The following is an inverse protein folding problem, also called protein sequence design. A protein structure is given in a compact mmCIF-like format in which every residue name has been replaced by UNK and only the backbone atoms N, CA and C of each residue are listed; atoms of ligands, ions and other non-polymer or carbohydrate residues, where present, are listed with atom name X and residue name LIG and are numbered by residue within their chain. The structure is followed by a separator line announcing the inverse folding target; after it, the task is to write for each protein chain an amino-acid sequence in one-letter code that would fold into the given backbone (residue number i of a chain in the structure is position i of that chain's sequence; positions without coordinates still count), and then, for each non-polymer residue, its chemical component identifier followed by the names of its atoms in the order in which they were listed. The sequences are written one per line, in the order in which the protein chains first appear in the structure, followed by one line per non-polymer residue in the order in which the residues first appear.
data_IF_998123013350
#
_entry.id   IF_998123013350
#
_cell.length_a   1.000
_cell.length_b   1.000
_cell.length_c   1.000
_cell.angle_alpha   90.00
_cell.angle_beta   90.00
_cell.angle_gamma   90.00
#
_symmetry.space_group_name_H-M   'P 1'
#
loop_
_entity.id
_entity.type
_entity.pdbx_description
1 polymer ?
#
# COMPACT_ATOMS: atom_id res chain seq x y z
N UNK A 1 -13.47 -2.56 -26.40
CA UNK A 1 -14.42 -3.15 -25.33
C UNK A 1 -13.55 -3.54 -24.24
N UNK A 2 -13.68 -3.16 -22.96
CA UNK A 2 -14.89 -2.31 -22.45
C UNK A 2 -14.45 -1.29 -21.38
N UNK A 3 -14.07 0.46 -21.72
CA UNK A 3 -14.09 1.05 -20.27
C UNK A 3 -14.98 0.74 -18.95
N UNK A 4 -15.65 0.35 -19.49
CA UNK A 4 -17.08 0.00 -18.25
C UNK A 4 -16.77 -0.93 -17.64
N UNK A 5 -16.45 -2.45 -17.91
CA UNK A 5 -15.58 -3.15 -17.11
C UNK A 5 -14.39 -2.57 -16.15
N UNK A 6 -13.79 -1.89 -16.58
CA UNK A 6 -12.33 -1.51 -15.75
C UNK A 6 -12.80 -0.71 -14.74
N UNK A 7 -13.79 0.01 -15.41
CA UNK A 7 -14.58 1.27 -14.06
C UNK A 7 -15.18 0.55 -12.84
N UNK A 8 -15.92 -0.82 -13.41
CA UNK A 8 -16.04 -1.21 -12.38
C UNK A 8 -15.94 -2.31 -11.57
N UNK A 9 -14.72 -2.85 -12.36
CA UNK A 9 -13.59 -3.68 -11.40
C UNK A 9 -13.05 -3.03 -10.87
N UNK A 10 -12.58 -1.77 -10.49
CA UNK A 10 -11.58 -0.93 -9.85
C UNK A 10 -12.33 -0.08 -8.98
N UNK A 11 -14.05 -0.20 -8.52
CA UNK A 11 -15.01 0.04 -8.22
C UNK A 11 -15.20 -0.88 -6.99
N UNK A 12 -15.23 -2.21 -7.41
CA UNK A 12 -15.43 -3.29 -6.55
C UNK A 12 -14.83 -3.94 -6.31
N UNK A 13 -13.96 -4.02 -7.20
CA UNK A 13 -12.62 -5.05 -6.24
C UNK A 13 -12.37 -4.30 -4.78
N UNK A 14 -12.17 -3.10 -4.56
CA UNK A 14 -11.72 -3.05 -3.39
C UNK A 14 -12.97 -2.69 -2.30
N UNK A 15 -14.27 -3.09 -2.43
CA UNK A 15 -15.07 -2.73 -1.82
C UNK A 15 -15.69 -4.35 -1.46
N UNK A 16 -15.06 -5.24 -2.27
CA UNK A 16 -15.43 -6.45 -2.43
C UNK A 16 -14.18 -7.00 -1.46
N UNK A 17 -12.84 -6.38 -1.53
CA UNK A 17 -11.94 -6.84 -0.75
C UNK A 17 -12.10 -6.68 0.67
N UNK A 18 -12.56 -5.19 0.79
CA UNK A 18 -12.65 -4.63 2.24
C UNK A 18 -13.76 -5.11 2.95
N UNK A 19 -15.22 -5.85 2.60
CA UNK A 19 -15.81 -6.85 2.94
C UNK A 19 -15.67 -7.97 2.90
N UNK A 20 -13.94 -8.82 2.03
CA UNK A 20 -13.44 -10.12 2.90
C UNK A 20 -12.39 -9.44 3.86
N UNK A 21 -12.02 -8.49 4.24
CA UNK A 21 -11.12 -8.27 5.09
C UNK A 21 -12.10 -7.97 6.23
N UNK A 22 -13.12 -7.43 6.10
CA UNK A 22 -14.03 -6.81 7.81
C UNK A 22 -14.50 -8.09 8.49
N UNK A 23 -14.44 -9.57 7.86
CA UNK A 23 -15.08 -10.74 8.23
C UNK A 23 -13.39 -11.28 8.71
N UNK A 24 -12.08 -11.07 9.14
CA UNK A 24 -10.96 -10.96 9.66
C UNK A 24 -11.24 -9.89 10.48
N UNK A 25 -11.02 -10.93 11.76
CA UNK A 25 -11.02 -10.52 13.39
C UNK A 25 -9.06 -10.43 13.63
N UNK A 26 -8.92 -8.75 13.55
CA UNK A 26 -7.89 -8.23 13.44
C UNK A 26 -7.74 -7.57 15.21
N UNK A 27 -6.52 -8.32 15.73
CA UNK A 27 -6.28 -7.65 17.18
C UNK A 27 -4.80 -7.12 17.04
N UNK A 28 -5.35 -6.17 17.65
CA UNK A 28 -3.81 -5.31 17.86
C UNK A 28 -3.36 -5.73 19.33
N UNK A 29 -1.84 -6.06 19.47
CA UNK A 29 -0.70 -5.99 19.84
C UNK A 29 0.03 -5.50 20.69
N UNK A 30 0.49 -4.55 21.87
CA UNK A 30 1.58 -3.74 21.67
C UNK A 30 1.31 -2.45 20.64
N UNK A 31 0.32 -1.80 20.33
CA UNK A 31 0.48 -0.53 19.49
C UNK A 31 1.42 0.48 19.90
N UNK A 32 2.79 0.46 19.06
CA UNK A 32 2.88 1.42 19.20
C UNK A 32 2.79 3.01 19.07
N UNK A 33 3.79 3.90 19.51
CA UNK A 33 3.18 5.25 19.16
C UNK A 33 2.97 5.93 17.53
N UNK A 34 1.74 6.41 16.99
CA UNK A 34 1.61 6.04 15.72
C UNK A 34 2.39 7.39 15.18
N UNK A 35 2.78 8.00 15.89
CA UNK A 35 3.60 9.66 15.54
C UNK A 35 5.05 9.35 15.33
N UNK A 36 5.55 8.24 15.37
CA UNK A 36 7.03 7.48 15.31
C UNK A 36 7.32 7.38 14.07
N UNK A 37 8.20 7.90 13.10
CA UNK A 37 8.72 6.92 11.82
C UNK A 37 8.73 5.27 11.86
N UNK A 38 8.21 4.84 11.15
CA UNK A 38 7.93 3.49 11.50
C UNK A 38 8.09 2.87 10.28
N UNK A 39 8.66 1.85 10.78
CA UNK A 39 8.83 0.58 9.19
C UNK A 39 7.39 -0.84 8.91
N UNK A 40 6.96 -0.90 8.41
CA UNK A 40 6.13 -1.48 8.45
C UNK A 40 6.33 -2.87 7.60
N UNK A 41 6.27 -4.25 8.51
CA UNK A 41 6.77 -5.36 7.92
C UNK A 41 5.23 -6.41 8.25
N UNK A 42 4.75 -7.05 7.59
CA UNK A 42 3.96 -7.83 7.16
C UNK A 42 4.73 -9.28 6.27
N UNK A 43 3.96 -10.20 6.88
CA UNK A 43 3.71 -11.81 5.46
C UNK A 43 3.40 -11.30 4.07
N UNK A 44 3.93 -12.17 3.39
CA UNK A 44 3.23 -11.93 2.08
C UNK A 44 2.24 -12.75 1.95
N UNK A 45 1.68 -13.70 2.85
CA UNK A 45 0.45 -14.36 2.57
C UNK A 45 -0.88 -13.25 3.65
N UNK A 46 -0.31 -12.04 3.96
CA UNK A 46 -1.42 -11.34 4.83
C UNK A 46 -1.19 -9.98 4.21
N UNK A 47 -0.05 -9.80 3.23
CA UNK A 47 0.38 -8.24 2.94
C UNK A 47 -1.15 -8.02 2.14
N UNK A 48 -2.22 -8.01 2.14
CA UNK A 48 -3.34 -7.64 1.45
C UNK A 48 -3.96 -6.80 2.89
N UNK A 49 -4.24 -7.26 4.23
CA UNK A 49 -4.39 -6.74 5.41
C UNK A 49 -3.44 -6.20 5.68
N UNK A 50 -2.46 -6.42 5.59
CA UNK A 50 -1.45 -5.49 5.97
C UNK A 50 -1.50 -3.79 5.35
N UNK A 51 -1.90 -3.67 4.26
CA UNK A 51 -1.99 -2.75 3.11
C UNK A 51 -3.59 -2.25 3.53
N UNK A 52 -4.43 -2.90 3.44
CA UNK A 52 -5.39 -1.96 3.90
C UNK A 52 -5.94 -1.81 5.31
N UNK A 53 -4.78 -1.95 6.70
CA UNK A 53 -5.01 -1.93 7.72
C UNK A 53 -4.16 0.14 8.07
N UNK A 54 -3.39 0.09 7.37
CA UNK A 54 -2.28 1.46 7.02
C UNK A 54 -3.09 2.27 5.73
N UNK A 55 -4.33 1.83 5.14
CA UNK A 55 -5.01 3.09 4.53
C UNK A 55 -5.44 4.18 4.77
N UNK A 56 -5.44 5.17 3.65
CA UNK A 56 -5.83 6.61 4.34
C UNK A 56 -5.18 7.01 5.66
N UNK A 57 -4.00 6.37 6.07
CA UNK A 57 -2.90 7.35 6.90
C UNK A 57 -1.35 7.67 6.22
N UNK A 58 -1.54 8.44 4.81
CA UNK A 58 -0.67 8.78 4.53
C UNK A 58 0.67 8.57 4.68
N UNK A 59 0.75 7.11 4.26
CA UNK A 59 1.84 6.30 4.35
C UNK A 59 2.42 6.33 2.93
N UNK A 60 3.58 6.09 2.96
CA UNK A 60 4.52 5.94 1.27
C UNK A 60 4.75 4.23 1.40
N UNK A 61 4.52 4.03 -0.15
CA UNK A 61 4.52 2.30 -0.08
C UNK A 61 5.53 2.01 -1.49
N UNK A 62 7.21 1.56 -0.64
CA UNK A 62 7.52 1.36 -2.36
C UNK A 62 7.26 0.00 -2.66
N UNK A 63 7.05 -0.06 -4.49
CA UNK A 63 6.86 -1.17 -5.26
C UNK A 63 7.70 -1.37 -6.26
N UNK A 64 7.68 -2.54 -6.75
CA UNK A 64 8.72 -2.96 -7.67
C UNK A 64 8.53 -2.41 -9.38
N UNK A 65 9.10 -2.27 -10.23
CA UNK A 65 8.55 -1.80 -11.54
C UNK A 65 8.02 -2.99 -12.40
N UNK A 66 7.68 -3.96 -11.75
CA UNK A 66 6.90 -5.17 -12.70
C UNK A 66 5.27 -5.35 -13.03
N UNK A 67 4.97 -6.61 -13.96
CA UNK A 67 3.77 -6.08 -14.25
C UNK A 67 2.75 -6.31 -12.99
N UNK A 68 3.59 -7.31 -11.94
CA UNK A 68 2.35 -7.41 -10.51
C UNK A 68 2.42 -6.42 -9.80
N UNK A 69 3.70 -5.38 -9.84
CA UNK A 69 3.64 -4.18 -9.17
C UNK A 69 2.94 -3.04 -9.54
N UNK A 70 2.79 -3.27 -10.77
CA UNK A 70 1.48 -2.17 -11.57
C UNK A 70 -0.13 -2.25 -11.00
N UNK A 71 -0.52 -3.78 -10.81
CA UNK A 71 -1.58 -4.11 -10.53
C UNK A 71 -1.54 -3.64 -9.07
N UNK A 72 -0.21 -3.95 -7.81
CA UNK A 72 -0.66 -3.42 -7.16
C UNK A 72 -0.12 -2.17 -6.55
N UNK A 73 0.44 -1.37 -7.53
CA UNK A 73 0.07 0.30 -7.56
C UNK A 73 -1.11 1.02 -7.31
N UNK A 74 -1.71 0.66 -8.54
CA UNK A 74 -2.85 0.76 -8.59
C UNK A 74 -4.07 0.52 -7.75
N UNK A 75 -3.96 -0.20 -6.93
CA UNK A 75 -4.55 -0.80 -5.44
C UNK A 75 -4.33 0.09 -4.10
N UNK A 76 -2.86 0.21 -3.97
CA UNK A 76 -2.56 1.15 -3.24
C UNK A 76 -2.96 2.34 -3.44
N UNK A 77 -2.98 3.00 -4.78
CA UNK A 77 -3.61 4.61 -5.24
C UNK A 77 -4.49 4.76 -4.43
N UNK A 78 -5.61 3.86 -4.72
CA UNK A 78 -7.22 3.39 -4.58
C UNK A 78 -7.26 3.63 -3.02
N UNK A 79 -6.27 3.06 -2.01
CA UNK A 79 -6.30 3.28 -0.67
C UNK A 79 -5.14 4.32 -0.15
N UNK A 80 -5.25 5.29 -0.56
CA UNK A 80 -4.49 6.49 -0.54
C UNK A 80 -2.88 6.60 -0.01
N UNK A 81 -2.50 5.73 -0.56
CA UNK A 81 -0.56 5.26 -0.20
C UNK A 81 -0.23 6.13 -1.72
N UNK A 82 1.05 6.78 -1.13
CA UNK A 82 1.93 7.83 -1.80
C UNK A 82 2.86 6.21 -2.37
N UNK A 83 2.59 5.93 -3.73
CA UNK A 83 3.33 4.82 -3.63
C UNK A 83 4.43 5.28 -5.31
N UNK A 84 5.50 4.83 -4.48
CA UNK A 84 7.01 4.88 -5.30
C UNK A 84 7.27 3.90 -5.76
N UNK A 85 8.02 4.12 -7.39
CA UNK A 85 8.61 2.94 -7.72
C UNK A 85 9.68 2.77 -8.06
N UNK A 86 10.44 1.43 -7.68
CA UNK A 86 11.76 1.23 -7.87
C UNK A 86 11.65 -0.09 -7.88
N UNK A 87 12.90 -0.67 -8.39
CA UNK A 87 13.70 -2.27 -7.91
C UNK A 87 14.80 -2.04 -8.13
N UNK A 88 15.45 -3.26 -7.10
CA UNK A 88 16.82 -3.81 -6.75
C UNK A 88 17.72 -3.19 -8.05
N UNK A 89 17.25 -3.12 -9.14
CA UNK A 89 17.78 -2.79 -10.00
C UNK A 89 18.17 -1.88 -11.10
N UNK A 90 16.70 -1.12 -10.96
CA UNK A 90 16.43 0.31 -11.36
C UNK A 90 15.28 1.22 -10.49
N UNK A 91 16.15 2.38 -10.23
CA UNK A 91 15.23 3.17 -9.82
C UNK A 91 14.92 2.60 -7.70
N UNK A 92 15.35 1.87 -7.48
CA UNK A 92 15.30 1.32 -6.01
C UNK A 92 16.05 2.56 -4.92
N UNK A 93 17.18 2.86 -5.51
CA UNK A 93 18.12 3.83 -4.68
C UNK A 93 17.16 5.34 -4.06
N UNK A 94 16.92 5.62 -5.72
CA UNK A 94 15.86 7.36 -5.77
C UNK A 94 14.69 7.09 -5.04
N UNK A 95 14.09 5.69 -4.96
CA UNK A 95 12.75 5.62 -4.70
C UNK A 95 13.01 5.30 -2.81
N UNK A 96 14.40 4.62 -2.21
CA UNK A 96 14.48 4.74 -1.09
C UNK A 96 14.73 5.97 -0.68
N UNK A 97 15.36 6.68 -1.39
CA UNK A 97 15.98 8.28 -0.92
C UNK A 97 15.07 8.57 -0.67
N UNK A 98 13.74 9.01 -1.66
CA UNK A 98 11.99 9.82 -1.37
C UNK A 98 11.51 8.97 -0.39
N UNK A 99 11.62 7.89 0.34
CA UNK A 99 10.85 7.41 1.18
C UNK A 99 11.52 7.62 2.85
N UNK A 100 12.94 8.08 2.65
CA UNK A 100 13.77 8.88 3.63
C UNK A 100 13.18 9.81 3.74
N UNK A 101 13.06 10.75 2.48
CA UNK A 101 12.97 12.03 2.52
C UNK A 101 11.58 12.58 3.10
N UNK A 102 10.54 11.93 2.75
CA UNK A 102 9.12 12.05 3.23
C UNK A 102 9.06 11.39 4.42
N UNK A 103 10.02 10.66 4.74
CA UNK A 103 9.44 10.60 6.17
C UNK A 103 10.13 11.67 7.23
N UNK A 104 11.34 12.49 7.00
CA UNK A 104 11.98 13.24 7.37
C UNK A 104 10.85 14.86 7.34
N UNK A 105 9.93 15.29 6.55
CA UNK A 105 9.14 16.54 6.42
C UNK A 105 7.52 16.39 7.09
N UNK A 106 7.45 15.33 7.50
CA UNK A 106 6.05 15.13 8.94
C UNK A 106 6.41 16.00 10.01
N UNK A 107 6.88 17.35 10.14
CA UNK A 107 7.05 18.47 11.39
C UNK A 107 5.56 19.08 11.49
#
# INVERSE_FOLDING_TARGET
MNNFKSRIAKTFLPVLLSLLIKTLRVKYINIPDEKKRSVFIFWHSKMLLGWWLFKDKNYSALVSQSKDGEILTNVLNQWGYNVLRGSSSKGGKEALEELITSSGNSS
#
